data_IF_416965687445
#
_entry.id   IF_416965687445
#
_cell.length_a   1.000
_cell.length_b   1.000
_cell.length_c   1.000
_cell.angle_alpha   90.00
_cell.angle_beta   90.00
_cell.angle_gamma   90.00
#
_symmetry.space_group_name_H-M   'P 1'
#
loop_
_entity.id
_entity.type
_entity.pdbx_description
1 polymer ?
#
# COMPACT_ATOMS: atom_id res chain seq x y z
N UNK A 1 6.42 9.41 0.49
CA UNK A 1 6.11 8.79 -1.09
C UNK A 1 5.71 9.24 -2.20
N UNK A 2 6.85 9.45 -3.18
CA UNK A 2 6.31 10.22 -4.29
C UNK A 2 5.33 9.32 -5.18
N UNK A 3 4.73 9.92 -5.81
CA UNK A 3 3.63 9.59 -6.97
C UNK A 3 4.56 8.53 -8.04
N UNK A 4 5.97 8.50 -8.44
CA UNK A 4 6.32 7.41 -8.90
C UNK A 4 6.68 6.52 -7.98
N UNK A 5 6.73 6.13 -6.97
CA UNK A 5 7.19 5.12 -6.07
C UNK A 5 5.56 4.37 -5.26
N UNK A 6 4.35 5.34 -5.86
CA UNK A 6 2.95 4.52 -5.37
C UNK A 6 2.75 4.26 -7.27
N UNK A 7 3.49 4.48 -8.27
CA UNK A 7 3.03 3.47 -9.56
C UNK A 7 3.49 2.69 -9.91
N UNK A 8 4.85 2.30 -8.96
CA UNK A 8 5.43 1.42 -9.06
C UNK A 8 5.19 0.69 -8.50
N UNK A 9 4.46 0.15 -7.24
CA UNK A 9 4.01 -0.46 -5.71
C UNK A 9 3.23 -0.87 -6.78
N UNK A 10 1.99 0.45 -7.27
CA UNK A 10 0.53 -0.20 -8.08
C UNK A 10 1.01 -2.02 -8.76
N UNK A 11 2.39 -1.57 -10.23
CA UNK A 11 2.16 -1.76 -10.57
C UNK A 11 3.01 -3.47 -10.20
N UNK A 12 3.47 -2.97 -9.32
CA UNK A 12 3.96 -4.69 -8.60
C UNK A 12 2.92 -5.63 -8.05
N UNK A 13 1.65 -5.06 -7.17
CA UNK A 13 0.66 -5.26 -6.46
C UNK A 13 -0.24 -5.74 -7.88
N UNK A 14 -0.39 -5.66 -9.12
CA UNK A 14 -1.34 -6.10 -10.23
C UNK A 14 -0.45 -7.00 -11.08
N UNK A 15 0.81 -7.65 -11.05
CA UNK A 15 1.85 -8.46 -11.52
C UNK A 15 1.59 -9.93 -10.66
N UNK A 16 1.53 -9.76 -9.39
CA UNK A 16 1.11 -10.39 -8.27
C UNK A 16 0.07 -10.73 -8.35
N UNK A 17 -1.37 -9.91 -8.48
CA UNK A 17 -2.82 -10.36 -8.38
C UNK A 17 -3.04 -11.29 -9.70
N UNK A 18 -2.06 -10.65 -10.94
CA UNK A 18 -2.63 -11.41 -12.00
C UNK A 18 -1.75 -13.16 -12.20
N UNK A 19 -0.87 -13.38 -11.27
CA UNK A 19 -0.14 -14.07 -11.02
C UNK A 19 -0.95 -15.23 -10.23
N UNK A 20 -1.12 -14.86 -9.23
CA UNK A 20 -2.32 -15.74 -8.63
C UNK A 20 -3.82 -15.57 -8.75
N UNK A 21 -4.48 -14.78 -9.32
CA UNK A 21 -6.00 -15.37 -9.80
C UNK A 21 -5.51 -15.65 -11.16
N UNK A 22 -4.84 -15.60 -11.61
CA UNK A 22 -3.73 -16.65 -13.00
C UNK A 22 -4.20 -16.04 -14.42
N UNK A 23 -4.85 -16.76 -15.26
CA UNK A 23 -5.71 -16.13 -16.58
C UNK A 23 -7.18 -16.12 -16.53
N UNK A 24 -7.37 -15.32 -17.75
CA UNK A 24 -9.41 -15.94 -17.71
C UNK A 24 -9.22 -16.83 -19.18
N UNK A 25 -10.60 -17.82 -19.16
CA UNK A 25 -10.75 -18.33 -20.28
C UNK A 25 -11.94 -17.81 -20.95
N UNK A 26 -11.96 -17.11 -22.27
CA UNK A 26 -13.04 -17.02 -23.19
C UNK A 26 -12.84 -17.38 -24.65
N UNK A 27 -13.98 -18.03 -24.79
CA UNK A 27 -14.35 -18.40 -25.89
C UNK A 27 -13.05 -19.80 -26.25
N UNK A 28 -12.77 -20.43 -25.35
CA UNK A 28 -11.56 -21.73 -25.29
C UNK A 28 -10.51 -21.47 -25.04
N UNK A 29 -9.62 -19.79 -25.40
CA UNK A 29 -8.83 -19.20 -25.23
C UNK A 29 -8.32 -18.24 -23.44
N UNK A 30 -7.01 -18.79 -22.88
CA UNK A 30 -6.73 -18.21 -22.22
C UNK A 30 -6.01 -16.79 -22.38
N UNK A 31 -6.82 -15.46 -21.60
CA UNK A 31 -6.07 -14.35 -21.89
C UNK A 31 -5.69 -13.73 -20.19
N UNK A 32 -4.49 -12.75 -20.76
CA UNK A 32 -4.32 -12.24 -19.10
C UNK A 32 -5.66 -11.09 -18.90
N UNK A 33 -5.84 -11.23 -17.29
CA UNK A 33 -6.59 -10.35 -16.93
C UNK A 33 -6.42 -8.96 -17.00
N UNK A 34 -7.30 -7.95 -17.44
CA UNK A 34 -7.49 -6.50 -17.55
C UNK A 34 -6.99 -5.96 -16.32
N UNK A 35 -6.53 -4.76 -16.03
CA UNK A 35 -6.50 -3.90 -14.85
C UNK A 35 -7.72 -3.67 -13.63
N UNK A 36 -8.74 -3.78 -14.52
CA UNK A 36 -10.25 -3.81 -14.18
C UNK A 36 -10.67 -4.83 -13.04
N UNK A 37 -10.91 -6.51 -14.35
CA UNK A 37 -10.87 -7.49 -13.57
C UNK A 37 -9.97 -7.72 -12.61
N UNK A 38 -8.83 -7.49 -12.72
CA UNK A 38 -7.73 -8.00 -11.09
C UNK A 38 -8.60 -7.34 -9.87
N UNK A 39 -8.60 -6.07 -10.25
CA UNK A 39 -9.43 -5.31 -9.14
C UNK A 39 -10.12 -5.73 -8.52
N UNK A 40 -11.92 -6.05 -9.23
CA UNK A 40 -13.03 -6.38 -9.22
C UNK A 40 -13.03 -8.26 -8.30
N UNK A 41 -11.74 -8.72 -8.65
CA UNK A 41 -11.51 -9.95 -8.01
C UNK A 41 -10.68 -9.87 -6.28
N UNK A 42 -9.72 -8.77 -6.64
CA UNK A 42 -8.99 -8.32 -4.84
C UNK A 42 -10.11 -8.68 -3.90
N UNK A 43 -11.10 -7.14 -4.66
CA UNK A 43 -12.18 -6.45 -3.34
C UNK A 43 -11.96 -6.31 -2.12
N UNK A 44 -10.35 -5.69 -2.04
CA UNK A 44 -9.95 -4.89 -0.99
C UNK A 44 -9.24 -3.81 -1.82
N UNK A 45 -8.98 -3.11 -0.40
CA UNK A 45 -7.87 -1.68 -0.90
C UNK A 45 -6.69 -2.08 -1.56
N UNK A 46 -5.88 -1.89 -2.24
CA UNK A 46 -4.50 -1.46 -3.25
C UNK A 46 -3.52 -1.54 -1.85
N UNK A 47 -2.42 -2.14 -2.40
CA UNK A 47 -1.50 -1.57 -1.53
C UNK A 47 -0.80 -0.38 -0.97
N UNK A 48 -0.84 0.52 -2.17
CA UNK A 48 -0.74 1.51 -1.19
C UNK A 48 -1.56 2.54 -0.19
N UNK A 49 -2.68 2.38 -0.14
CA UNK A 49 -3.65 2.45 0.82
C UNK A 49 -3.67 1.83 1.63
N UNK A 50 -3.52 1.22 1.63
CA UNK A 50 -2.97 -0.32 2.92
C UNK A 50 -1.57 0.67 3.90
N UNK A 51 -0.66 0.52 2.82
CA UNK A 51 0.63 1.12 3.39
C UNK A 51 0.27 2.47 4.20
N UNK A 52 -0.42 3.48 3.76
CA UNK A 52 -0.98 4.93 3.90
C UNK A 52 -1.50 5.17 5.03
N UNK A 53 -2.50 3.85 5.61
CA UNK A 53 -3.47 3.66 6.95
C UNK A 53 -2.56 3.26 7.84
N UNK A 54 -1.43 2.15 7.41
CA UNK A 54 -0.52 1.58 8.30
C UNK A 54 -0.15 2.66 9.34
N UNK A 55 0.76 3.49 8.37
CA UNK A 55 1.31 4.69 8.70
C UNK A 55 1.03 6.08 9.55
N UNK A 56 -1.11 6.32 9.37
CA UNK A 56 -1.32 6.83 9.80
C UNK A 56 -1.77 6.20 11.25
N UNK A 57 -2.07 4.62 11.41
CA UNK A 57 -1.99 4.11 12.32
C UNK A 57 -0.97 4.31 13.24
N UNK A 58 0.36 4.13 12.77
CA UNK A 58 1.57 4.11 13.58
C UNK A 58 1.96 5.31 14.08
N UNK A 59 1.72 6.37 13.38
CA UNK A 59 1.98 7.52 13.49
C UNK A 59 0.64 7.97 15.19
N UNK A 60 -0.77 8.02 14.55
CA UNK A 60 -1.70 7.64 16.01
C UNK A 60 -1.34 6.93 17.03
N UNK A 61 -0.32 5.88 17.12
CA UNK A 61 -0.39 5.23 17.93
C UNK A 61 1.03 5.76 18.79
N UNK A 62 2.33 6.45 18.31
CA UNK A 62 3.04 6.94 18.56
C UNK A 62 2.47 8.62 19.96
N UNK A 63 1.80 9.03 18.89
CA UNK A 63 0.60 9.76 20.16
C UNK A 63 0.54 9.72 20.69
N UNK A 64 -0.29 8.36 21.23
CA UNK A 64 -1.15 8.47 22.24
C UNK A 64 0.36 7.35 23.63
N UNK A 65 1.60 7.20 22.57
CA UNK A 65 2.50 6.84 23.66
C UNK A 65 2.48 7.58 25.12
N UNK A 66 3.03 7.38 26.15
CA UNK A 66 3.58 7.73 27.04
C UNK A 66 4.79 8.93 26.45
N UNK A 67 4.70 10.16 27.60
CA UNK A 67 5.86 11.30 27.35
C UNK A 67 7.32 10.47 27.21
N UNK A 68 7.34 9.80 28.63
CA UNK A 68 8.92 9.37 28.56
C UNK A 68 9.17 8.46 27.63
N UNK A 69 8.21 8.16 26.91
CA UNK A 69 8.89 7.39 25.16
C UNK A 69 9.29 8.01 24.63
N UNK A 70 10.96 7.63 24.53
CA UNK A 70 11.69 8.40 23.69
C UNK A 70 11.27 8.29 21.78
N UNK A 71 10.54 7.17 21.44
CA UNK A 71 9.95 7.49 19.83
C UNK A 71 8.96 8.26 19.97
N UNK A 72 7.72 8.74 20.86
CA UNK A 72 7.21 9.87 20.88
C UNK A 72 7.72 11.33 21.29
N UNK A 73 9.21 11.44 21.97
CA UNK A 73 10.01 12.14 21.87
C UNK A 73 10.68 12.90 20.22
N UNK A 74 11.25 11.86 19.57
CA UNK A 74 11.60 11.88 18.65
C UNK A 74 11.12 12.22 17.46
N UNK A 75 9.78 12.19 17.46
CA UNK A 75 8.78 11.95 16.77
C UNK A 75 7.64 13.51 16.31
N UNK A 76 7.98 14.01 17.96
CA UNK A 76 7.71 15.37 18.14
C UNK A 76 8.80 16.59 17.98
N UNK A 77 10.08 16.24 17.75
CA UNK A 77 11.11 17.09 17.89
C UNK A 77 10.94 17.47 16.86
N UNK A 78 11.25 18.81 16.45
CA UNK A 78 11.50 19.72 15.44
C UNK A 78 12.90 20.05 15.08
N UNK A 79 13.61 19.22 13.80
CA UNK A 79 14.67 19.30 13.87
C UNK A 79 15.30 21.06 13.37
N UNK A 80 16.39 21.03 14.60
CA UNK A 80 17.18 22.45 14.17
C UNK A 80 17.66 22.98 12.89
N UNK A 81 17.52 23.00 11.79
CA UNK A 81 17.92 22.81 10.28
C UNK A 81 19.16 24.06 10.92
N UNK A 82 20.37 24.24 10.30
CA UNK A 82 20.95 25.07 10.14
C UNK A 82 21.88 25.15 8.90
#
# INVERSE_FOLDING_TARGET
MSRTDENMINIYERKILRFIFGGIQENGTWQSRSNLEVYQSYKESDIVNFIQVQRTKWAGHVVRMHEDCNTKEVFSAQPIGT
#
